data_IF_737259556288
#
_entry.id   IF_737259556288
#
_cell.length_a   1.000
_cell.length_b   1.000
_cell.length_c   1.000
_cell.angle_alpha   90.00
_cell.angle_beta   90.00
_cell.angle_gamma   90.00
#
_symmetry.space_group_name_H-M   'P 1'
#
loop_
_entity.id
_entity.type
_entity.pdbx_description
1 polymer ?
#
# COMPACT_ATOMS: atom_id res chain seq x y z
N UNK A 1 6.44 -4.70 -15.22
CA UNK A 1 6.55 -4.28 -14.48
C UNK A 1 5.22 -5.37 -13.67
N UNK A 2 6.33 -5.00 -12.03
CA UNK A 2 5.47 -6.20 -11.24
C UNK A 2 3.61 -5.78 -10.89
N UNK A 3 3.03 -6.32 -10.68
CA UNK A 3 1.78 -6.09 -9.92
C UNK A 3 1.90 -5.85 -8.78
N UNK A 4 1.11 -5.38 -7.84
CA UNK A 4 1.19 -5.12 -6.51
C UNK A 4 0.14 -5.76 -5.57
N UNK A 5 0.32 -6.08 -4.40
CA UNK A 5 0.02 -6.08 -3.83
C UNK A 5 -0.24 -5.62 -2.78
N UNK A 6 -1.45 -4.84 -1.86
CA UNK A 6 -0.85 -3.64 -0.70
C UNK A 6 -2.04 -4.34 -0.13
N UNK A 7 -1.62 -4.63 1.41
CA UNK A 7 -2.36 -5.38 2.30
C UNK A 7 -2.22 -4.64 3.83
N UNK A 8 -3.62 -4.27 4.54
CA UNK A 8 -3.77 -4.01 5.79
C UNK A 8 -3.12 -5.09 6.70
N UNK A 9 -1.82 -4.19 7.12
CA UNK A 9 -0.97 -5.12 8.18
C UNK A 9 -1.61 -5.36 9.63
N UNK A 10 -1.81 -3.91 10.06
CA UNK A 10 -1.56 -3.50 11.09
C UNK A 10 -2.60 -2.07 10.67
N UNK A 11 -4.13 -2.05 12.04
CA UNK A 11 -4.95 -1.38 12.46
C UNK A 11 -4.37 -0.50 13.91
N UNK A 12 -3.78 0.41 14.33
CA UNK A 12 -3.66 0.94 15.79
C UNK A 12 -5.08 2.01 15.96
N UNK A 13 -5.51 1.84 16.78
CA UNK A 13 -6.78 2.71 17.52
C UNK A 13 -7.95 2.59 16.40
N UNK A 14 -8.30 3.55 16.45
CA UNK A 14 -9.58 3.57 15.35
C UNK A 14 -9.37 4.45 14.06
N UNK A 15 -9.59 3.43 12.87
CA UNK A 15 -9.29 3.41 11.28
C UNK A 15 -10.78 4.85 11.21
N UNK A 16 -11.02 6.05 10.47
CA UNK A 16 -12.16 6.69 10.47
C UNK A 16 -12.39 5.43 8.82
N UNK A 17 -11.77 5.54 7.86
CA UNK A 17 -12.30 5.38 6.89
C UNK A 17 -12.14 3.47 6.76
N UNK A 18 -12.54 2.63 8.21
CA UNK A 18 -13.04 1.54 8.34
C UNK A 18 -11.64 0.21 7.96
N UNK A 19 -10.73 0.72 7.38
CA UNK A 19 -9.93 -0.53 7.07
C UNK A 19 -9.60 -1.41 8.77
N UNK A 20 -9.57 -2.87 7.86
CA UNK A 20 -9.28 -4.21 9.02
C UNK A 20 -7.70 -4.56 8.42
N UNK A 21 -7.58 -5.09 9.28
CA UNK A 21 -5.97 -6.29 9.30
C UNK A 21 -6.84 -7.48 8.02
N UNK A 22 -6.03 -7.61 7.06
CA UNK A 22 -5.98 -8.13 5.41
C UNK A 22 -6.80 -7.83 4.19
N UNK A 23 -7.38 -6.55 4.78
CA UNK A 23 -8.22 -5.51 4.15
C UNK A 23 -6.88 -5.61 2.63
N UNK A 24 -7.31 -5.60 1.48
CA UNK A 24 -6.09 -5.23 0.82
C UNK A 24 -6.51 -4.74 -0.98
N UNK A 25 -5.99 -4.07 -1.55
CA UNK A 25 -6.23 -3.57 -2.94
C UNK A 25 -4.95 -4.06 -3.43
N UNK A 26 -4.72 -4.18 -5.13
CA UNK A 26 -4.16 -4.42 -5.77
C UNK A 26 -3.67 -3.64 -7.06
N UNK A 27 -2.47 -3.39 -7.21
CA UNK A 27 -2.10 -2.48 -8.34
C UNK A 27 -1.66 -3.15 -9.64
N UNK A 28 -2.13 -2.82 -11.05
CA UNK A 28 -1.74 -3.46 -12.23
C UNK A 28 -1.86 -1.74 -13.04
N UNK A 29 -0.25 -1.49 -13.31
CA UNK A 29 -0.02 -0.27 -13.98
C UNK A 29 -0.68 0.12 -15.18
N UNK A 30 -1.57 0.60 -15.33
CA UNK A 30 -1.45 2.31 -14.48
C UNK A 30 -2.69 2.33 -13.54
N UNK A 31 -3.48 0.93 -13.36
CA UNK A 31 -4.52 1.25 -12.29
C UNK A 31 -4.41 0.39 -11.07
N UNK A 32 -5.07 0.94 -10.03
CA UNK A 32 -5.75 0.49 -8.50
C UNK A 32 -6.78 -0.38 -8.96
N UNK A 33 -6.80 -1.46 -8.70
CA UNK A 33 -7.64 -2.36 -8.86
C UNK A 33 -8.12 -2.68 -7.41
N UNK A 34 -9.24 -2.06 -6.82
CA UNK A 34 -9.67 -2.32 -5.66
C UNK A 34 -10.34 -4.30 -5.26
N UNK A 35 -9.96 -4.45 -4.21
CA UNK A 35 -10.25 -6.16 -3.64
C UNK A 35 -11.21 -5.52 -2.57
N UNK A 36 -10.75 -5.41 -0.96
CA UNK A 36 -11.46 -5.55 0.12
C UNK A 36 -10.74 -4.39 0.59
N UNK A 37 -11.52 -3.30 1.05
CA UNK A 37 -12.85 -2.73 0.50
C UNK A 37 -12.70 -2.07 -0.74
N UNK A 38 -13.93 -2.11 -1.14
CA UNK A 38 -13.73 -1.42 -2.94
C UNK A 38 -13.48 -0.10 -2.75
N UNK A 39 -13.00 0.51 -1.56
CA UNK A 39 -12.83 2.31 -1.42
C UNK A 39 -11.85 2.46 -1.35
N UNK A 40 -10.83 3.10 -1.48
CA UNK A 40 -9.65 3.77 -1.36
C UNK A 40 -9.74 5.41 -0.07
N UNK A 41 -8.94 4.96 1.01
CA UNK A 41 -8.60 5.92 1.86
C UNK A 41 -8.43 7.36 1.15
N UNK A 42 -9.06 8.00 0.73
CA UNK A 42 -8.11 9.28 0.19
C UNK A 42 -7.38 10.22 0.90
N UNK A 43 -6.79 9.95 2.29
CA UNK A 43 -5.94 10.44 2.94
C UNK A 43 -4.93 9.77 3.01
N UNK A 44 -4.93 7.86 2.71
CA UNK A 44 -3.97 7.07 2.75
C UNK A 44 -3.37 7.54 1.49
N UNK A 45 -3.91 7.70 -0.18
CA UNK A 45 -3.50 7.76 -0.76
C UNK A 45 -2.07 8.82 -1.04
N UNK A 46 -2.12 9.60 -0.42
CA UNK A 46 -0.28 10.97 -0.73
C UNK A 46 0.40 10.03 -0.06
N UNK A 47 -0.01 8.87 1.02
CA UNK A 47 1.32 7.87 1.27
C UNK A 47 1.65 7.09 0.14
N UNK A 48 0.86 6.66 -0.62
CA UNK A 48 1.47 5.67 -1.52
C UNK A 48 2.15 6.23 -2.88
N UNK A 49 1.35 7.54 -3.05
CA UNK A 49 1.90 7.79 -4.48
C UNK A 49 3.26 8.02 -4.31
N UNK A 50 4.49 8.25 -3.56
CA UNK A 50 5.76 8.64 -3.91
C UNK A 50 6.58 7.13 -4.35
N UNK A 51 5.86 6.21 -3.80
CA UNK A 51 6.16 5.20 -3.77
C UNK A 51 6.35 3.84 -5.23
N UNK A 52 4.89 3.90 -5.49
CA UNK A 52 4.23 3.17 -5.34
C UNK A 52 4.57 2.41 -7.70
N UNK A 53 4.85 3.29 -8.06
CA UNK A 53 4.99 3.66 -9.52
C UNK A 53 6.39 3.40 -9.73
N UNK A 54 7.26 3.70 -8.68
CA UNK A 54 9.03 2.98 -8.52
C UNK A 54 8.97 1.86 -8.35
N UNK A 55 7.76 1.26 -6.90
CA UNK A 55 8.04 -0.43 -6.59
C UNK A 55 7.36 -1.41 -7.42
N UNK A 56 6.92 -0.78 -8.25
CA UNK A 56 6.16 -1.49 -9.79
C UNK A 56 7.19 -1.90 -10.74
N UNK A 57 8.43 -1.27 -10.97
CA UNK A 57 9.38 -1.62 -12.12
C UNK A 57 10.43 -2.26 -11.13
N UNK A 58 11.07 -2.73 -12.54
CA UNK A 58 12.25 -3.76 -12.03
C UNK A 58 13.87 -3.28 -11.51
N UNK A 59 13.97 -3.05 -10.43
CA UNK A 59 15.13 -2.36 -10.19
C UNK A 59 16.92 -2.88 -9.47
N UNK A 60 18.08 -2.16 -10.09
CA UNK A 60 18.67 -2.64 -8.82
C UNK A 60 18.60 -3.74 -8.16
N UNK A 61 19.17 -4.97 -7.69
CA UNK A 61 19.02 -5.75 -6.80
C UNK A 61 19.41 -4.66 -5.18
N UNK A 62 20.56 -3.58 -5.76
CA UNK A 62 20.74 -2.90 -4.09
C UNK A 62 20.32 -1.70 -3.86
N UNK A 63 19.09 -1.28 -4.84
CA UNK A 63 18.25 -0.06 -5.09
C UNK A 63 17.28 -0.32 -4.00
N UNK A 64 17.16 0.91 -3.14
CA UNK A 64 16.46 0.74 -1.55
C UNK A 64 15.21 0.77 -1.94
N UNK A 65 14.85 1.22 -2.66
CA UNK A 65 12.73 1.17 -3.11
C UNK A 65 12.94 -0.95 -3.06
N UNK A 66 13.58 -1.83 -3.36
CA UNK A 66 13.60 -3.27 -3.01
C UNK A 66 13.73 -3.88 -1.13
N UNK A 67 13.67 -2.79 -0.73
CA UNK A 67 13.79 -3.12 0.83
C UNK A 67 12.52 -2.17 1.62
N UNK A 68 11.85 -1.84 0.85
CA UNK A 68 10.56 -1.05 1.33
C UNK A 68 9.63 -1.62 0.99
N UNK A 69 9.22 -2.47 2.56
CA UNK A 69 8.12 -3.60 2.68
C UNK A 69 6.90 -3.01 3.22
N UNK A 70 6.76 -1.47 3.68
CA UNK A 70 5.58 -1.06 4.83
C UNK A 70 5.45 0.30 3.98
N UNK A 71 4.33 0.86 4.18
CA UNK A 71 4.03 2.20 4.20
C UNK A 71 2.79 2.73 4.94
N UNK A 72 2.51 3.71 5.52
CA UNK A 72 1.91 4.41 6.66
C UNK A 72 0.84 5.62 5.80
N UNK A 73 -0.10 5.16 6.43
CA UNK A 73 -0.88 6.31 6.39
C UNK A 73 -1.30 7.29 7.06
N UNK A 74 -1.12 8.86 6.55
CA UNK A 74 -0.93 10.41 7.33
C UNK A 74 -1.60 10.62 9.28
N UNK A 75 -1.91 9.11 9.26
CA UNK A 75 -3.10 9.60 10.88
C UNK A 75 -1.73 8.99 11.45
N UNK A 76 -1.00 9.39 12.58
CA UNK A 76 0.33 8.92 13.60
C UNK A 76 -0.60 8.66 14.55
N UNK A 77 -2.15 8.76 15.28
CA UNK A 77 -2.86 8.67 16.09
C UNK A 77 -3.05 7.09 16.00
N UNK A 78 -3.73 6.77 14.76
CA UNK A 78 -4.81 5.96 14.52
C UNK A 78 -4.07 5.19 13.11
N UNK A 79 -3.13 4.80 13.46
CA UNK A 79 -2.18 4.14 12.23
C UNK A 79 -2.75 3.19 11.50
N UNK A 80 -2.56 3.17 10.46
CA UNK A 80 -2.78 2.06 9.40
C UNK A 80 -1.37 1.69 8.65
N UNK A 81 -0.89 0.82 8.60
CA UNK A 81 0.43 -0.03 8.00
C UNK A 81 -0.40 -0.70 7.14
N UNK A 82 0.50 -0.80 6.04
CA UNK A 82 -0.07 -0.93 5.23
C UNK A 82 1.82 -2.03 4.11
N UNK A 83 1.40 -3.00 3.87
CA UNK A 83 2.28 -4.57 3.51
C UNK A 83 2.49 -4.08 1.88
N UNK A 84 3.66 -4.01 1.28
CA UNK A 84 3.92 -4.17 0.04
C UNK A 84 4.60 -5.41 -0.51
N UNK A 85 3.76 -5.85 -1.54
CA UNK A 85 4.13 -7.30 -2.02
C UNK A 85 4.06 -7.13 -3.26
N UNK A 86 5.38 -7.30 -4.14
CA UNK A 86 5.63 -7.32 -5.51
C UNK A 86 4.72 -9.11 -5.93
N UNK A 87 4.16 -8.86 -6.93
CA UNK A 87 3.61 -10.26 -7.06
C UNK A 87 3.34 -10.69 -8.79
N UNK A 88 4.64 -11.73 -9.24
CA UNK A 88 4.92 -12.14 -10.65
C UNK A 88 4.09 -12.13 -11.90
#
# INVERSE_FOLDING_TARGET
>A
MHKLKITVRSVKGNCAAGYKVGDYFLIKDPMIIPAKPKELCIYAIPAFIPYLTAYCRETPPDDWINRKQELQCPDSTNTVIFALERLD
#
